data_IF_642169388336
#
_entry.id   IF_642169388336
#
_cell.length_a   1.000
_cell.length_b   1.000
_cell.length_c   1.000
_cell.angle_alpha   90.00
_cell.angle_beta   90.00
_cell.angle_gamma   90.00
#
_symmetry.space_group_name_H-M   'P 1'
#
loop_
_entity.id
_entity.type
_entity.pdbx_description
1 polymer ?
#
# COMPACT_ATOMS: atom_id res chain seq x y z
N UNK A 1 11.21 -17.05 1.94
CA UNK A 1 11.66 -16.63 1.10
C UNK A 1 13.02 -16.27 0.60
N UNK A 2 13.52 -15.32 1.86
CA UNK A 2 15.06 -15.46 1.91
C UNK A 2 15.79 -16.52 1.95
N UNK A 3 15.73 -17.39 3.54
CA UNK A 3 16.19 -18.79 3.55
C UNK A 3 16.15 -19.75 2.48
N UNK A 4 15.18 -19.37 1.44
CA UNK A 4 15.44 -20.63 0.30
C UNK A 4 15.79 -20.17 -1.07
N UNK A 5 16.30 -18.52 -1.03
CA UNK A 5 16.48 -18.02 -2.05
C UNK A 5 15.43 -17.61 -3.09
N UNK A 6 14.38 -17.92 -2.60
CA UNK A 6 13.43 -17.76 -3.64
C UNK A 6 12.83 -15.79 -4.45
N UNK A 7 12.48 -16.16 -5.40
CA UNK A 7 12.72 -14.70 -6.02
C UNK A 7 11.89 -14.02 -5.48
N UNK A 8 12.19 -12.58 -4.75
CA UNK A 8 11.52 -11.58 -4.54
C UNK A 8 11.66 -10.28 -5.55
N UNK A 9 10.76 -9.54 -5.92
CA UNK A 9 10.41 -8.40 -6.91
C UNK A 9 10.34 -7.20 -6.09
N UNK A 10 11.20 -6.18 -5.91
CA UNK A 10 11.60 -5.41 -4.78
C UNK A 10 11.04 -4.21 -6.05
N UNK A 11 10.24 -3.37 -5.62
CA UNK A 11 9.67 -1.94 -6.67
C UNK A 11 11.33 -1.26 -6.90
N UNK A 12 11.76 -1.26 -5.60
CA UNK A 12 13.41 -0.74 -6.09
C UNK A 12 13.29 0.79 -6.37
N UNK A 13 12.27 1.71 -5.92
CA UNK A 13 11.99 3.08 -6.52
C UNK A 13 11.64 3.89 -5.87
N UNK A 14 12.45 3.80 -4.17
CA UNK A 14 12.12 4.42 -3.02
C UNK A 14 10.61 5.22 -2.76
N UNK A 15 9.41 4.06 -3.50
CA UNK A 15 8.04 4.85 -3.22
C UNK A 15 7.61 4.47 -1.67
N UNK A 16 6.76 4.94 -1.48
CA UNK A 16 5.70 4.15 0.17
C UNK A 16 5.74 2.70 0.34
N UNK A 17 5.34 1.96 -0.97
CA UNK A 17 5.62 0.54 -0.80
C UNK A 17 6.96 0.08 -0.91
N UNK A 18 7.98 0.83 -1.56
CA UNK A 18 9.53 -0.03 -0.97
C UNK A 18 9.64 0.53 0.29
N UNK A 19 9.51 1.44 0.77
CA UNK A 19 9.97 1.93 2.28
C UNK A 19 9.48 0.92 3.14
N UNK A 20 8.02 0.54 2.39
CA UNK A 20 7.55 -0.65 3.72
C UNK A 20 7.70 -1.85 3.75
N UNK A 21 8.03 -2.23 2.56
CA UNK A 21 8.76 -3.68 2.00
C UNK A 21 10.41 -3.48 3.26
N UNK A 22 11.20 -2.11 3.16
CA UNK A 22 12.50 -2.27 3.76
C UNK A 22 11.77 -2.28 4.99
N UNK A 23 10.85 -1.79 5.92
CA UNK A 23 10.51 -2.16 7.10
C UNK A 23 10.26 -2.83 7.25
N UNK A 24 9.54 -4.13 6.62
CA UNK A 24 9.14 -6.01 7.04
C UNK A 24 10.61 -6.29 7.00
N UNK A 25 11.57 -6.37 6.03
CA UNK A 25 12.64 -7.14 5.95
C UNK A 25 13.42 -6.68 7.38
N UNK A 26 13.92 -5.59 7.07
CA UNK A 26 14.36 -5.43 9.22
C UNK A 26 13.76 -5.70 10.13
N UNK A 27 12.82 -5.69 10.41
CA UNK A 27 11.78 -6.08 11.29
C UNK A 27 11.88 -7.26 11.19
N UNK A 28 12.07 -8.61 10.28
CA UNK A 28 12.98 -9.53 10.04
C UNK A 28 14.27 -10.14 10.56
N UNK A 29 14.76 -9.21 10.45
CA UNK A 29 16.39 -9.20 10.95
C UNK A 29 17.07 -9.58 9.69
N UNK A 30 16.13 -9.19 8.36
CA UNK A 30 16.80 -9.61 7.19
C UNK A 30 17.48 -8.59 6.20
N UNK A 31 18.74 -8.44 5.92
CA UNK A 31 19.17 -7.40 4.93
C UNK A 31 19.11 -7.93 3.93
N UNK A 32 18.07 -7.69 2.82
CA UNK A 32 17.47 -8.55 1.58
C UNK A 32 18.75 -8.11 0.28
N UNK A 33 19.52 -9.20 -0.05
CA UNK A 33 20.85 -9.00 -0.98
C UNK A 33 21.29 -10.58 -2.00
N UNK A 34 21.96 -10.31 -2.94
CA UNK A 34 21.73 -11.45 -3.50
C UNK A 34 21.25 -11.47 -4.75
N UNK A 35 21.07 -12.47 -5.74
CA UNK A 35 20.00 -12.81 -7.00
C UNK A 35 18.76 -13.28 -6.68
N UNK A 36 18.18 -13.38 -5.57
CA UNK A 36 16.87 -13.81 -5.05
C UNK A 36 16.28 -12.51 -4.73
N UNK A 37 16.74 -11.20 -4.53
CA UNK A 37 16.15 -9.87 -4.29
C UNK A 37 16.23 -9.14 -5.51
N UNK A 38 15.44 -8.91 -6.11
CA UNK A 38 15.45 -8.31 -7.73
C UNK A 38 15.21 -7.21 -7.46
N UNK A 39 15.52 -5.68 -7.78
CA UNK A 39 15.43 -4.48 -7.38
C UNK A 39 14.70 -4.28 -9.13
N UNK A 40 13.38 -3.75 -9.20
CA UNK A 40 12.79 -3.72 -10.75
C UNK A 40 13.36 -1.92 -11.04
N UNK A 41 13.08 -1.23 -9.89
CA UNK A 41 12.82 0.49 -10.30
C UNK A 41 11.89 0.45 -11.20
N UNK A 42 10.63 -0.14 -11.38
CA UNK A 42 9.46 0.19 -11.84
C UNK A 42 8.08 0.07 -10.97
N UNK A 43 7.03 0.62 -11.97
CA UNK A 43 5.45 0.71 -11.43
C UNK A 43 5.12 -0.93 -10.56
N UNK A 44 4.49 0.08 -9.86
CA UNK A 44 3.55 -1.75 -9.17
C UNK A 44 3.16 -3.06 -10.01
N UNK A 45 2.65 -2.77 -11.35
CA UNK A 45 1.95 -3.17 -12.56
C UNK A 45 3.41 -4.07 -13.41
N UNK A 46 4.59 -3.66 -13.25
CA UNK A 46 5.58 -4.10 -14.02
C UNK A 46 6.72 -5.78 -12.89
N UNK A 47 6.20 -4.88 -11.34
CA UNK A 47 6.74 -5.58 -10.64
C UNK A 47 5.54 -6.68 -10.39
N UNK A 48 4.52 -6.68 -10.15
CA UNK A 48 3.23 -7.99 -9.98
C UNK A 48 3.67 -8.99 -11.66
N UNK A 49 3.88 -8.15 -12.88
CA UNK A 49 4.19 -8.87 -14.02
C UNK A 49 5.38 -9.49 -13.92
N UNK A 50 6.59 -9.20 -13.21
CA UNK A 50 8.22 -9.64 -13.33
C UNK A 50 7.70 -10.49 -11.98
N UNK A 51 7.16 -10.31 -11.18
CA UNK A 51 7.13 -11.82 -9.94
C UNK A 51 5.99 -12.52 -10.56
N UNK A 52 5.09 -12.50 -11.57
CA UNK A 52 4.64 -13.54 -12.09
C UNK A 52 5.55 -14.54 -13.34
N UNK A 53 6.07 -13.79 -13.67
CA UNK A 53 6.91 -14.58 -14.54
C UNK A 53 8.25 -15.45 -13.83
N UNK A 54 8.49 -13.98 -13.13
CA UNK A 54 9.40 -15.34 -12.26
C UNK A 54 9.10 -16.19 -11.27
N UNK A 55 8.17 -16.61 -11.23
CA UNK A 55 6.75 -17.51 -10.10
C UNK A 55 7.78 -16.77 -8.21
N UNK A 56 7.90 -15.37 -8.32
CA UNK A 56 8.54 -14.86 -7.04
C UNK A 56 7.35 -14.20 -6.20
N UNK A 57 7.96 -13.48 -5.75
CA UNK A 57 6.94 -12.93 -4.42
C UNK A 57 7.28 -11.54 -4.69
N UNK A 58 6.19 -10.56 -4.28
CA UNK A 58 6.43 -9.43 -4.03
C UNK A 58 5.27 -8.71 -3.37
N UNK A 59 5.88 -7.27 -2.42
CA UNK A 59 4.99 -6.78 -1.70
C UNK A 59 4.02 -5.55 -3.03
N UNK A 60 2.86 -5.67 -2.64
CA UNK A 60 2.06 -4.97 -3.19
C UNK A 60 0.56 -4.26 -2.64
N UNK A 61 0.53 -3.24 -2.93
CA UNK A 61 -1.36 -2.70 -2.29
C UNK A 61 -2.18 -3.47 -2.86
N UNK A 62 -3.29 -3.35 -2.04
CA UNK A 62 -4.55 -4.39 -2.50
C UNK A 62 -5.25 -3.56 -3.95
N UNK A 63 -5.18 -2.70 -4.45
CA UNK A 63 -5.90 -2.29 -5.17
C UNK A 63 -5.26 -2.18 -6.51
N UNK A 64 -3.51 -2.25 -6.40
CA UNK A 64 -2.77 -2.42 -7.52
C UNK A 64 -3.07 -4.37 -7.74
N UNK A 65 -3.04 -5.12 -6.82
CA UNK A 65 -3.08 -6.72 -6.75
C UNK A 65 -4.72 -6.56 -7.17
N UNK A 66 -5.64 -6.05 -7.10
CA UNK A 66 -7.20 -6.72 -7.56
C UNK A 66 -7.05 -5.67 -8.97
N UNK A 67 -6.34 -4.96 -9.64
CA UNK A 67 -6.03 -4.79 -10.94
C UNK A 67 -5.37 -5.55 -11.75
N UNK A 68 -4.72 -6.15 -11.42
CA UNK A 68 -3.53 -7.25 -11.99
C UNK A 68 -3.62 -8.38 -11.88
N UNK A 69 -4.84 -9.33 -11.18
CA UNK A 69 -4.64 -10.39 -10.76
C UNK A 69 -5.63 -10.96 -11.87
N UNK A 70 -6.04 -10.45 -12.75
CA UNK A 70 -6.57 -11.37 -13.93
C UNK A 70 -5.62 -11.10 -14.71
N UNK A 71 -4.79 -10.58 -14.79
CA UNK A 71 -3.52 -10.89 -15.39
C UNK A 71 -1.94 -11.57 -15.43
N UNK A 72 -2.31 -12.21 -13.93
CA UNK A 72 -1.16 -12.63 -13.24
C UNK A 72 -1.96 -13.85 -12.51
N UNK A 73 -1.16 -15.20 -12.49
CA UNK A 73 -1.12 -15.86 -11.80
C UNK A 73 -0.80 -16.07 -9.70
N UNK A 74 -0.64 -14.87 -9.58
CA UNK A 74 -0.08 -14.66 -8.68
C UNK A 74 -1.37 -14.14 -7.30
N UNK A 75 -1.58 -15.09 -6.75
CA UNK A 75 -2.51 -15.54 -5.10
C UNK A 75 -1.57 -14.41 -3.96
N UNK A 76 -2.57 -14.03 -3.51
CA UNK A 76 -2.28 -13.18 -2.09
C UNK A 76 -2.16 -14.94 -1.05
N UNK A 77 -0.52 -14.00 -0.48
CA UNK A 77 -0.21 -14.95 0.33
C UNK A 77 -0.08 -14.96 2.37
N UNK A 78 0.05 -13.58 2.44
CA UNK A 78 -0.46 -12.65 3.69
C UNK A 78 -1.06 -11.14 3.42
N UNK A 79 -1.64 -11.06 4.59
CA UNK A 79 -2.50 -9.63 4.64
C UNK A 79 -2.84 -9.92 5.98
N UNK A 80 -3.58 -8.37 6.31
CA UNK A 80 -4.57 -7.78 7.17
C UNK A 80 -3.15 -7.79 8.73
N UNK A 81 -2.19 -8.38 8.83
CA UNK A 81 -0.86 -7.92 9.45
C UNK A 81 -0.99 -6.63 9.96
N UNK A 82 -0.87 -5.94 11.21
CA UNK A 82 -0.55 -4.86 11.70
C UNK A 82 0.47 -3.81 10.75
N UNK A 83 1.73 -4.67 10.39
CA UNK A 83 3.14 -4.42 9.86
C UNK A 83 2.66 -4.07 8.29
N UNK A 84 1.45 -4.42 7.73
CA UNK A 84 0.71 -4.29 6.31
C UNK A 84 0.21 -3.09 6.29
N UNK A 85 -0.09 -2.05 7.61
CA UNK A 85 -0.81 -1.45 7.59
C UNK A 85 -0.76 -0.08 7.00
N UNK A 86 -1.09 0.52 6.11
CA UNK A 86 -0.52 1.64 5.02
C UNK A 86 -1.75 3.11 5.27
N UNK A 87 -1.39 3.66 6.26
CA UNK A 87 -2.42 4.73 6.80
C UNK A 87 -2.45 6.17 5.75
N UNK A 88 -3.49 6.79 5.48
CA UNK A 88 -3.70 7.94 4.81
C UNK A 88 -4.21 9.23 5.57
N UNK A 89 -3.24 9.90 5.76
CA UNK A 89 -3.78 11.15 6.43
C UNK A 89 -4.26 12.77 5.37
N UNK A 90 -4.77 13.36 5.96
CA UNK A 90 -5.60 14.74 4.91
C UNK A 90 -4.78 15.88 6.48
N UNK A 91 -4.18 16.81 5.48
CA UNK A 91 -2.94 17.30 6.72
C UNK A 91 -3.65 19.38 5.67
N UNK A 92 -3.93 20.52 7.08
CA UNK A 92 -3.95 21.44 6.03
C UNK A 92 -2.87 22.10 6.24
N UNK A 93 -2.62 22.78 5.20
CA UNK A 93 -1.23 23.61 4.96
C UNK A 93 -1.15 24.84 5.66
N UNK A 94 -0.42 25.14 6.53
CA UNK A 94 -0.22 25.81 7.89
C UNK A 94 -0.59 27.42 6.92
N UNK A 95 -1.62 28.23 7.24
CA UNK A 95 -1.66 29.54 7.15
C UNK A 95 -1.06 30.29 7.31
N UNK A 96 -0.10 30.25 8.94
CA UNK A 96 0.35 31.51 8.64
C UNK A 96 1.81 31.61 8.33
N UNK A 97 2.54 30.18 7.48
CA UNK A 97 3.48 30.34 6.71
C UNK A 97 3.15 30.03 5.27
N UNK A 98 2.05 29.85 4.87
CA UNK A 98 1.70 30.40 3.48
C UNK A 98 0.16 31.01 3.70
N UNK A 99 -0.04 32.30 3.35
CA UNK A 99 -1.25 33.16 3.87
C UNK A 99 -1.72 32.90 2.57
N UNK A 100 -1.60 32.34 1.10
CA UNK A 100 -2.45 32.31 0.07
C UNK A 100 -3.32 30.55 0.28
N UNK A 101 -3.11 30.01 1.34
CA UNK A 101 -3.35 29.02 1.71
C UNK A 101 -5.11 28.91 1.82
N UNK A 102 -5.73 28.14 1.03
CA UNK A 102 -7.16 28.15 1.33
C UNK A 102 -7.40 26.95 2.61
N UNK A 103 -7.29 28.23 3.90
CA UNK A 103 -7.25 26.90 4.89
C UNK A 103 -8.53 26.50 5.22
N UNK A 104 -9.93 27.55 5.00
CA UNK A 104 -10.69 27.42 5.40
C UNK A 104 -11.59 25.98 4.74
N UNK A 105 -11.64 25.81 2.97
CA UNK A 105 -11.43 25.38 2.47
C UNK A 105 -11.34 23.70 2.71
N UNK A 106 -9.77 23.93 3.23
CA UNK A 106 -9.32 22.77 3.63
C UNK A 106 -10.02 21.95 4.99
N UNK A 107 -10.23 22.66 6.00
CA UNK A 107 -11.18 22.36 6.87
C UNK A 107 -12.35 21.92 6.91
N UNK A 108 -13.40 22.28 5.67
CA UNK A 108 -14.08 21.80 5.25
C UNK A 108 -13.84 20.27 4.33
N UNK A 109 -12.90 20.13 3.68
CA UNK A 109 -12.48 18.86 3.70
C UNK A 109 -11.98 17.97 4.53
N UNK A 110 -11.35 18.21 5.18
CA UNK A 110 -11.36 17.30 6.76
C UNK A 110 -12.53 17.39 7.40
N UNK A 111 -13.07 17.82 7.58
CA UNK A 111 -14.73 17.51 8.16
C UNK A 111 -15.40 16.91 7.22
N UNK A 112 -15.77 16.96 6.25
CA UNK A 112 -16.03 15.87 5.47
C UNK A 112 -15.79 14.73 4.73
N UNK A 113 -14.46 14.50 4.91
CA UNK A 113 -13.66 13.25 5.22
C UNK A 113 -13.73 12.32 5.90
N UNK A 114 -13.88 13.11 7.22
CA UNK A 114 -13.22 12.62 8.43
C UNK A 114 -14.88 12.46 9.38
N UNK A 115 -16.19 12.96 8.68
CA UNK A 115 -17.18 13.15 9.04
C UNK A 115 -18.31 12.04 8.90
N UNK A 116 -19.36 11.58 8.68
CA UNK A 116 -19.94 10.50 8.81
C UNK A 116 -20.38 9.83 7.65
N UNK A 117 -20.38 11.10 6.49
CA UNK A 117 -20.73 10.73 5.09
C UNK A 117 -19.45 10.40 4.48
N UNK A 118 -18.22 10.84 4.57
CA UNK A 118 -16.40 10.45 3.98
C UNK A 118 -17.02 9.26 4.75
N UNK A 119 -16.50 9.22 5.39
CA UNK A 119 -16.53 8.09 6.09
C UNK A 119 -17.15 6.58 5.84
N UNK A 120 -18.72 6.96 5.62
CA UNK A 120 -19.27 5.90 4.75
C UNK A 120 -18.94 5.78 3.37
N UNK A 121 -18.31 6.38 2.56
CA UNK A 121 -18.02 6.67 1.21
C UNK A 121 -16.56 5.83 1.08
N UNK A 122 -15.56 5.86 2.34
CA UNK A 122 -14.73 5.57 2.22
C UNK A 122 -14.81 3.75 2.65
N UNK A 123 -15.98 3.50 3.54
CA UNK A 123 -16.11 2.16 3.98
C UNK A 123 -16.65 1.12 2.91
N UNK A 124 -17.69 2.19 2.41
CA UNK A 124 -18.76 1.58 1.04
C UNK A 124 -17.75 1.63 -0.66
N UNK A 125 -16.59 2.00 -0.55
CA UNK A 125 -15.86 1.89 -1.63
C UNK A 125 -15.43 0.75 -1.97
N UNK A 126 -15.83 0.32 -3.14
CA UNK A 126 -15.11 -1.23 -3.44
C UNK A 126 -14.72 -1.30 -5.46
N UNK A 127 -13.61 -2.41 -5.51
CA UNK A 127 -12.74 -2.28 -6.55
C UNK A 127 -13.22 -4.17 -6.62
N UNK A 128 -13.71 -4.36 -7.74
CA UNK A 128 -13.82 -5.96 -8.50
C UNK A 128 -14.98 -6.39 -7.27
N UNK A 129 -15.92 -5.72 -6.57
CA UNK A 129 -16.83 -6.25 -5.49
C UNK A 129 -16.06 -6.87 -4.01
N UNK A 130 -14.88 -5.65 -3.88
CA UNK A 130 -14.04 -6.17 -2.93
C UNK A 130 -13.62 -5.13 -2.10
N UNK A 131 -13.67 -4.32 -0.47
CA UNK A 131 -13.84 -3.38 -0.15
C UNK A 131 -12.57 -3.14 0.25
N UNK A 132 -12.15 -1.83 -0.45
CA UNK A 132 -10.97 -1.36 -0.79
C UNK A 132 -10.18 -0.36 0.82
N UNK A 133 -11.03 0.25 0.74
CA UNK A 133 -10.28 1.09 2.31
C UNK A 133 -11.71 0.80 3.79
N UNK A 134 -10.26 1.39 4.83
CA UNK A 134 -11.06 0.59 5.61
C UNK A 134 -11.10 1.76 6.83
N UNK A 135 -11.80 2.74 7.49
CA UNK A 135 -11.67 3.53 8.63
C UNK A 135 -11.13 3.09 9.84
N UNK A 136 -10.12 3.94 10.38
CA UNK A 136 -10.04 4.07 11.85
C UNK A 136 -11.03 3.89 12.82
N UNK A 137 -10.62 3.43 13.88
CA UNK A 137 -11.63 3.40 14.87
C UNK A 137 -12.40 1.93 14.62
N UNK A 138 -12.87 1.85 13.31
CA UNK A 138 -14.44 0.67 13.02
C UNK A 138 -13.97 -1.00 12.97
N UNK A 139 -12.90 -1.23 13.18
CA UNK A 139 -12.19 -2.64 13.56
C UNK A 139 -13.59 -3.43 14.22
N UNK A 140 -13.95 -4.36 13.63
CA UNK A 140 -14.44 -5.71 13.84
C UNK A 140 -13.52 -6.15 14.31
N UNK A 141 -12.90 -7.23 15.26
CA UNK A 141 -11.98 -7.81 15.44
C UNK A 141 -12.07 -9.06 14.89
N UNK A 142 -11.56 -9.40 14.27
CA UNK A 142 -11.27 -10.88 12.88
C UNK A 142 -10.57 -11.79 14.28
#
# INVERSE_FOLDING_TARGET
ISSKGSPFISRGDESGTHVKEKEIWASAGIVPKGAWYIEAGQGMGEVLTMAAQKRGYALADRGTYIAFRKKTDLVVLRQGDSNLWNPYGIIAVNPVKFPHAKYDLALKLIDFVTGPEGRSLISGFKADGEQLFFVSGERKKN
#
